data_IF_331698556320
#
_entry.id   IF_331698556320
#
_cell.length_a   1.000
_cell.length_b   1.000
_cell.length_c   1.000
_cell.angle_alpha   90.00
_cell.angle_beta   90.00
_cell.angle_gamma   90.00
#
_symmetry.space_group_name_H-M   'P 1'
#
loop_
_entity.id
_entity.type
_entity.pdbx_description
1 polymer ?
#
# COMPACT_ATOMS: atom_id res chain seq x y z
N UNK A 1 -4.49 36.30 45.20
CA UNK A 1 -5.49 35.54 43.97
C UNK A 1 -4.13 35.25 42.82
N UNK A 2 -3.05 34.66 43.00
CA UNK A 2 -2.09 34.85 41.71
C UNK A 2 -0.50 34.17 41.91
N UNK A 3 -0.62 33.13 42.14
CA UNK A 3 0.42 32.13 42.43
C UNK A 3 -0.13 30.82 41.50
N UNK A 4 -1.22 30.37 40.90
CA UNK A 4 -0.84 29.49 40.46
C UNK A 4 -0.90 29.51 39.02
N UNK A 5 -0.63 30.37 38.12
CA UNK A 5 -0.57 30.48 36.87
C UNK A 5 0.92 30.19 35.93
N UNK A 6 1.74 30.12 37.33
CA UNK A 6 3.58 30.05 36.76
C UNK A 6 4.23 28.80 36.80
N UNK A 7 3.37 28.06 37.40
CA UNK A 7 3.33 26.49 37.46
C UNK A 7 3.10 25.60 36.12
N UNK A 8 2.51 26.15 35.74
CA UNK A 8 1.17 25.27 34.13
C UNK A 8 2.49 25.56 32.79
N UNK A 9 2.93 26.96 32.50
CA UNK A 9 3.32 27.11 31.55
C UNK A 9 5.07 26.08 31.26
N UNK A 10 5.78 26.19 32.27
CA UNK A 10 7.15 25.65 32.31
C UNK A 10 6.60 23.70 32.33
N UNK A 11 5.90 23.31 32.63
CA UNK A 11 5.02 21.73 32.20
C UNK A 11 5.35 21.16 30.93
N UNK A 12 4.14 22.51 30.39
CA UNK A 12 3.75 22.18 28.84
C UNK A 12 5.07 22.29 28.05
N UNK A 13 5.80 23.10 28.26
CA UNK A 13 7.04 23.42 27.18
C UNK A 13 8.08 22.22 27.97
N UNK A 14 7.88 21.84 28.58
CA UNK A 14 8.88 20.47 28.97
C UNK A 14 8.54 19.28 28.02
N UNK A 15 7.08 19.39 28.26
CA UNK A 15 6.39 18.09 27.58
C UNK A 15 6.18 18.32 25.92
N UNK A 16 6.39 19.75 25.51
CA UNK A 16 6.45 19.79 23.92
C UNK A 16 8.04 19.25 23.17
N UNK A 17 8.97 19.85 24.55
CA UNK A 17 10.02 19.30 23.95
C UNK A 17 10.74 17.86 23.58
N UNK A 18 10.17 17.29 24.59
CA UNK A 18 10.26 15.87 24.82
C UNK A 18 9.81 15.05 23.75
N UNK A 19 8.24 15.15 23.14
CA UNK A 19 7.69 14.95 22.11
C UNK A 19 8.57 15.41 20.73
N UNK A 20 9.25 16.16 20.71
CA UNK A 20 9.83 16.99 19.41
C UNK A 20 11.35 15.92 19.40
N UNK A 21 11.96 15.91 20.71
CA UNK A 21 12.58 14.67 20.83
C UNK A 21 12.44 13.39 20.05
N UNK A 22 11.81 12.81 20.73
CA UNK A 22 10.94 11.67 20.46
C UNK A 22 10.73 11.19 18.85
N UNK A 23 10.34 12.49 18.19
CA UNK A 23 9.46 12.08 16.62
C UNK A 23 10.93 12.28 15.56
N UNK A 24 12.17 12.71 16.22
CA UNK A 24 13.54 13.09 15.34
C UNK A 24 14.35 11.52 15.74
N UNK A 25 14.11 11.27 16.71
CA UNK A 25 14.79 9.65 16.88
C UNK A 25 14.70 8.81 16.55
N UNK A 26 13.01 8.75 16.28
CA UNK A 26 12.24 7.77 15.28
C UNK A 26 12.18 7.71 13.40
N UNK A 27 12.68 9.62 13.39
CA UNK A 27 12.54 9.33 12.10
C UNK A 27 14.12 9.33 11.65
N UNK A 28 15.29 9.41 12.49
CA UNK A 28 16.37 8.74 12.17
C UNK A 28 17.06 7.89 11.87
N UNK A 29 16.13 7.43 13.21
CA UNK A 29 16.27 5.53 13.00
C UNK A 29 15.97 4.62 11.88
N UNK A 30 14.77 5.11 11.14
CA UNK A 30 13.99 4.83 9.94
C UNK A 30 15.04 4.94 8.89
N UNK A 31 15.77 6.68 8.61
CA UNK A 31 16.70 6.86 7.86
C UNK A 31 18.10 5.87 7.85
N UNK A 32 18.38 5.48 8.70
CA UNK A 32 19.64 4.77 8.98
C UNK A 32 19.24 3.72 8.58
N UNK A 33 17.72 2.92 8.70
CA UNK A 33 17.20 2.01 8.60
C UNK A 33 17.38 1.52 7.12
N UNK A 34 16.64 2.20 6.47
CA UNK A 34 16.48 2.53 5.26
C UNK A 34 17.66 2.82 4.60
N UNK A 35 18.92 3.84 4.77
CA UNK A 35 20.40 3.54 3.92
C UNK A 35 20.88 2.33 4.32
N UNK A 36 20.71 1.45 5.67
CA UNK A 36 21.53 0.54 5.58
C UNK A 36 20.71 -0.79 5.02
N UNK A 37 19.55 -0.82 4.58
CA UNK A 37 18.88 -1.81 3.62
C UNK A 37 19.15 -1.30 2.09
N UNK A 38 19.51 -0.28 1.39
CA UNK A 38 20.11 0.59 0.30
C UNK A 38 21.64 0.33 0.40
N UNK A 39 22.29 0.19 1.14
CA UNK A 39 24.49 -0.05 1.29
C UNK A 39 23.93 -2.26 1.05
N UNK A 40 23.16 -2.60 1.78
CA UNK A 40 23.06 -3.87 1.76
C UNK A 40 22.86 -4.60 -0.12
N UNK A 41 21.33 -3.77 0.11
CA UNK A 41 21.22 -4.13 -1.68
C UNK A 41 22.92 -3.51 -2.61
N UNK A 42 23.09 -2.92 -2.60
CA UNK A 42 24.43 -2.20 -3.77
C UNK A 42 25.24 -3.61 -3.57
N UNK A 43 25.47 -4.22 -2.65
CA UNK A 43 26.64 -5.06 -1.91
C UNK A 43 26.58 -6.66 -2.21
N UNK A 44 25.14 -7.06 -2.59
CA UNK A 44 24.95 -8.43 -3.01
C UNK A 44 25.35 -8.86 -4.04
N UNK A 45 26.31 -9.85 -4.17
CA UNK A 45 26.34 -10.30 -5.34
C UNK A 45 25.29 -10.43 -6.12
N UNK A 46 25.23 -9.80 -7.45
CA UNK A 46 23.83 -9.99 -8.39
C UNK A 46 23.86 -11.33 -9.19
N UNK A 47 24.01 -12.26 -8.76
CA UNK A 47 23.62 -13.36 -9.50
C UNK A 47 21.92 -13.05 -9.52
N UNK A 48 21.58 -12.35 -10.91
CA UNK A 48 20.81 -12.12 -11.60
C UNK A 48 19.88 -12.96 -11.78
N UNK A 49 19.00 -13.80 -11.30
CA UNK A 49 18.35 -14.54 -12.61
C UNK A 49 17.59 -14.07 -13.30
N UNK A 50 17.68 -14.46 -14.23
CA UNK A 50 16.71 -14.12 -15.39
C UNK A 50 15.06 -14.41 -15.23
N UNK A 51 14.11 -13.21 -14.80
CA UNK A 51 12.76 -13.25 -15.29
C UNK A 51 12.36 -13.98 -16.37
N UNK A 52 12.21 -15.45 -16.59
CA UNK A 52 12.18 -15.92 -18.10
C UNK A 52 10.45 -15.82 -18.39
N UNK A 53 9.95 -15.82 -19.43
CA UNK A 53 8.70 -16.05 -20.15
C UNK A 53 8.21 -17.98 -19.56
N UNK A 54 7.16 -17.84 -19.40
CA UNK A 54 6.59 -18.81 -18.39
C UNK A 54 6.63 -19.26 -16.87
N UNK A 55 7.88 -18.45 -16.39
CA UNK A 55 8.19 -18.01 -14.84
C UNK A 55 6.72 -17.83 -14.36
N UNK A 56 6.50 -18.22 -13.28
CA UNK A 56 5.35 -17.23 -12.13
C UNK A 56 5.88 -17.22 -11.33
N UNK A 57 5.45 -16.54 -10.70
CA UNK A 57 6.06 -15.87 -8.96
C UNK A 57 4.15 -15.37 -8.51
N UNK A 58 4.77 -15.42 -6.93
CA UNK A 58 3.73 -15.11 -5.66
C UNK A 58 4.19 -13.48 -4.96
N UNK A 59 3.60 -12.61 -4.89
CA UNK A 59 3.50 -11.35 -4.58
C UNK A 59 2.84 -11.50 -3.20
N UNK A 60 2.93 -10.92 -2.25
CA UNK A 60 2.36 -10.28 -1.03
C UNK A 60 3.01 -9.57 -0.44
N UNK A 61 1.85 -8.28 -0.35
CA UNK A 61 2.37 -6.80 -0.28
C UNK A 61 1.49 -6.02 1.01
N UNK A 62 2.07 -5.16 1.70
CA UNK A 62 0.95 -4.19 2.61
C UNK A 62 0.52 -2.99 2.18
N UNK A 63 -0.17 -3.01 2.19
CA UNK A 63 -0.86 -1.70 0.89
C UNK A 63 -1.14 -0.46 2.15
N UNK A 64 -0.46 0.70 1.79
CA UNK A 64 -1.55 2.19 2.55
C UNK A 64 -1.79 2.66 1.64
N UNK A 65 -2.94 3.93 1.87
CA UNK A 65 -3.73 4.13 1.01
C UNK A 65 -4.06 5.86 1.53
N UNK A 66 -3.21 6.23 2.80
CA UNK A 66 -2.75 7.44 2.93
C UNK A 66 -4.06 7.79 3.97
N UNK A 67 -5.35 6.76 4.23
CA UNK A 67 -6.28 6.47 5.38
C UNK A 67 -5.80 5.47 6.16
N UNK A 68 -5.79 4.74 4.92
CA UNK A 68 -5.54 3.06 5.42
C UNK A 68 -4.73 2.04 5.25
N UNK A 69 -4.98 1.02 5.88
CA UNK A 69 -3.65 -0.15 5.29
C UNK A 69 -4.73 -1.68 5.03
N UNK A 70 -3.84 -2.05 4.04
CA UNK A 70 -4.75 -3.17 3.18
C UNK A 70 -3.81 -4.33 3.55
N UNK A 71 -3.90 -5.37 2.82
CA UNK A 71 -2.69 -6.51 2.73
C UNK A 71 -3.32 -6.78 1.20
N UNK A 72 -2.59 -7.17 0.06
CA UNK A 72 -2.90 -8.15 -0.75
C UNK A 72 -1.74 -9.10 -1.16
N UNK A 73 -2.27 -10.16 -2.61
CA UNK A 73 -1.64 -11.21 -2.31
C UNK A 73 -1.78 -11.38 -3.88
N UNK A 74 -0.87 -11.49 -4.93
CA UNK A 74 -0.69 -11.46 -6.39
C UNK A 74 -0.12 -12.73 -7.48
N UNK A 75 -0.83 -13.37 -8.20
CA UNK A 75 -0.02 -14.37 -8.65
C UNK A 75 0.50 -13.37 -10.00
N UNK A 76 1.45 -13.75 -10.67
CA UNK A 76 1.94 -13.32 -11.74
C UNK A 76 2.69 -14.68 -12.62
N UNK A 77 2.17 -14.29 -13.85
CA UNK A 77 3.00 -15.00 -14.59
C UNK A 77 4.03 -14.04 -15.87
N UNK A 78 5.01 -14.59 -16.48
CA UNK A 78 5.81 -13.45 -17.05
C UNK A 78 5.98 -14.28 -18.33
N UNK A 79 6.06 -12.61 -19.41
CA UNK A 79 6.03 -13.35 -20.02
C UNK A 79 7.03 -12.30 -21.25
N UNK A 80 7.73 -12.47 -22.20
CA UNK A 80 8.79 -12.03 -23.03
C UNK A 80 9.00 -10.28 -22.67
N UNK A 81 7.51 -9.54 -22.53
CA UNK A 81 7.78 -7.55 -22.50
C UNK A 81 7.21 -7.60 -20.94
N UNK A 82 6.52 -8.77 -20.37
CA UNK A 82 6.14 -8.11 -19.14
C UNK A 82 5.70 -9.06 -18.21
N UNK A 83 4.60 -8.95 -17.31
CA UNK A 83 3.86 -10.03 -16.86
C UNK A 83 2.59 -9.90 -16.83
N UNK A 84 1.59 -10.97 -16.79
CA UNK A 84 -0.20 -11.02 -16.20
C UNK A 84 0.21 -11.52 -14.86
N UNK A 85 -0.90 -10.49 -13.94
CA UNK A 85 -1.17 -10.47 -12.58
C UNK A 85 -2.47 -10.84 -12.28
N UNK A 86 -2.63 -11.99 -11.75
CA UNK A 86 -4.18 -11.70 -10.89
C UNK A 86 -4.37 -12.07 -8.97
N UNK A 87 -4.86 -11.34 -8.46
CA UNK A 87 -4.79 -11.40 -6.97
C UNK A 87 -5.96 -10.87 -6.58
N UNK A 88 -6.26 -11.10 -4.83
CA UNK A 88 -6.75 -10.75 -3.78
C UNK A 88 -5.96 -9.51 -3.30
N UNK A 89 -7.20 -7.92 -2.85
CA UNK A 89 -6.71 -7.36 -1.93
C UNK A 89 -7.75 -7.08 -1.15
N UNK A 90 -7.42 -6.84 0.82
CA UNK A 90 -8.42 -6.35 1.02
C UNK A 90 -7.39 -5.50 1.76
N UNK A 91 -8.63 -3.97 2.39
CA UNK A 91 -8.15 -3.05 2.80
C UNK A 91 -9.29 -2.08 3.97
N UNK A 92 -8.58 -1.63 4.76
CA UNK A 92 -9.86 -1.15 5.78
C UNK A 92 -9.21 0.13 5.40
N UNK A 93 -10.20 1.09 5.51
CA UNK A 93 -10.79 2.11 4.95
C UNK A 93 -11.11 3.42 6.18
N UNK A 94 -10.43 4.12 6.07
CA UNK A 94 -11.09 5.52 7.07
C UNK A 94 -11.58 6.92 6.15
N UNK A 95 -12.63 7.16 5.95
CA UNK A 95 -13.47 8.33 5.57
C UNK A 95 -14.07 9.59 6.42
N UNK A 96 -14.03 10.59 6.47
CA UNK A 96 -14.44 11.42 7.00
C UNK A 96 -15.64 12.23 5.92
N UNK A 97 -17.01 11.75 6.49
CA UNK A 97 -18.34 12.72 6.10
C UNK A 97 -18.28 14.30 5.77
N UNK A 98 -18.74 15.12 5.02
CA UNK A 98 -18.84 16.49 5.36
C UNK A 98 -19.61 16.73 6.44
N UNK A 99 -20.43 15.91 7.13
CA UNK A 99 -20.76 16.03 8.39
C UNK A 99 -19.69 15.74 9.41
N UNK A 100 -18.51 15.46 9.60
CA UNK A 100 -17.27 15.02 10.51
C UNK A 100 -17.07 13.89 10.88
N UNK A 101 -17.89 13.01 10.98
CA UNK A 101 -17.88 11.91 11.17
C UNK A 101 -17.38 11.25 10.55
N UNK A 102 -16.74 10.17 11.14
CA UNK A 102 -15.49 9.11 10.41
C UNK A 102 -15.95 7.99 10.19
N UNK A 103 -16.44 7.66 9.01
CA UNK A 103 -16.83 6.10 8.71
C UNK A 103 -15.26 5.32 8.44
N UNK A 104 -15.65 4.03 8.76
CA UNK A 104 -15.38 2.92 8.57
C UNK A 104 -15.82 1.68 7.36
N UNK A 105 -14.49 1.71 6.60
CA UNK A 105 -15.40 0.54 5.39
C UNK A 105 -14.29 -0.09 5.78
N UNK A 106 -14.61 -1.62 4.67
CA UNK A 106 -13.95 -2.73 4.31
C UNK A 106 -14.11 -3.31 2.99
N UNK A 107 -12.89 -3.06 2.31
CA UNK A 107 -12.88 -3.98 0.97
C UNK A 107 -12.51 -5.03 0.56
N UNK A 108 -13.16 -5.96 -0.01
CA UNK A 108 -12.79 -7.03 -0.79
C UNK A 108 -12.79 -7.23 -2.11
N UNK A 109 -10.91 -7.20 -2.74
CA UNK A 109 -11.13 -6.60 -4.12
C UNK A 109 -10.87 -8.47 -4.80
N UNK A 110 -10.85 -8.44 -5.86
CA UNK A 110 -10.35 -9.75 -6.82
C UNK A 110 -9.77 -8.39 -7.85
N UNK A 111 -8.73 -8.30 -8.04
CA UNK A 111 -8.26 -7.53 -9.65
C UNK A 111 -7.30 -8.17 -10.56
N UNK A 112 -6.88 -7.64 -11.52
CA UNK A 112 -6.15 -8.49 -12.18
C UNK A 112 -5.50 -7.56 -13.61
N UNK A 113 -4.22 -8.10 -13.96
CA UNK A 113 -3.94 -6.75 -15.10
C UNK A 113 -2.39 -7.12 -15.87
N UNK A 114 -2.28 -6.60 -16.75
CA UNK A 114 -0.89 -6.50 -17.42
C UNK A 114 0.02 -5.65 -16.99
N UNK A 115 1.76 -6.22 -16.75
CA UNK A 115 2.22 -5.04 -16.24
C UNK A 115 3.29 -5.22 -17.43
N UNK A 116 3.72 -3.94 -17.94
CA UNK A 116 4.93 -3.82 -19.32
C UNK A 116 6.39 -3.76 -18.57
N UNK A 117 6.89 -4.24 -18.88
CA UNK A 117 8.66 -3.99 -18.41
C UNK A 117 9.34 -2.63 -18.89
N UNK A 118 9.42 -1.47 -18.48
CA UNK A 118 9.91 -0.21 -18.71
C UNK A 118 11.16 -0.67 -18.93
N UNK A 119 11.98 -0.39 -17.77
CA UNK A 119 13.14 -0.51 -17.62
C UNK A 119 13.96 -1.81 -16.62
N UNK A 120 15.34 -2.13 -17.08
CA UNK A 120 15.69 -3.12 -15.89
C UNK A 120 17.40 -3.05 -16.09
N UNK A 121 17.84 -3.35 -14.93
CA UNK A 121 19.41 -3.69 -14.96
C UNK A 121 20.39 -4.61 -15.93
N UNK A 122 21.03 -4.61 -16.34
CA UNK A 122 21.78 -5.47 -17.16
C UNK A 122 22.00 -6.83 -16.33
N UNK A 123 22.60 -6.30 -14.86
CA UNK A 123 22.62 -7.35 -13.61
C UNK A 123 21.24 -7.75 -13.03
N UNK A 124 20.36 -7.16 -13.91
CA UNK A 124 18.72 -7.53 -13.31
C UNK A 124 18.15 -7.57 -12.15
N UNK A 125 19.19 -7.08 -11.37
CA UNK A 125 18.99 -6.85 -9.76
C UNK A 125 17.69 -6.10 -9.45
N UNK A 126 17.61 -5.06 -10.49
CA UNK A 126 16.30 -4.11 -10.74
C UNK A 126 15.70 -4.03 -11.74
N UNK A 127 14.23 -4.30 -12.00
CA UNK A 127 13.02 -4.13 -13.04
C UNK A 127 12.52 -3.10 -12.75
N UNK A 128 11.48 -2.16 -13.74
CA UNK A 128 10.66 -0.90 -13.84
C UNK A 128 9.59 -1.86 -14.47
N UNK A 129 8.48 -2.15 -14.20
CA UNK A 129 7.00 -1.66 -14.54
C UNK A 129 6.35 -0.76 -14.54
N UNK A 130 5.57 -0.99 -15.61
CA UNK A 130 3.73 0.15 -15.25
C UNK A 130 2.93 -1.20 -16.01
N UNK A 131 1.50 -0.62 -15.60
CA UNK A 131 0.98 -1.37 -16.57
C UNK A 131 -0.28 -1.23 -16.00
N UNK A 132 -1.62 -1.66 -16.50
CA UNK A 132 -2.96 -1.27 -15.76
C UNK A 132 -3.87 -2.70 -15.93
N UNK A 133 -5.01 -2.86 -15.25
CA UNK A 133 -5.68 -4.13 -14.99
C UNK A 133 -7.20 -3.20 -14.25
N UNK A 134 -7.95 -4.60 -14.62
CA UNK A 134 -9.18 -4.24 -13.78
C UNK A 134 -9.51 -4.73 -12.61
N UNK A 135 -10.57 -4.40 -11.55
CA UNK A 135 -10.71 -5.16 -10.28
C UNK A 135 -12.23 -5.26 -10.13
N UNK A 136 -13.07 -5.84 -9.47
CA UNK A 136 -14.14 -6.34 -8.73
C UNK A 136 -14.13 -6.71 -7.35
N UNK A 137 -14.92 -5.95 -6.83
CA UNK A 137 -15.19 -6.59 -5.07
C UNK A 137 -16.26 -6.04 -4.13
N UNK A 138 -16.15 -6.52 -3.03
CA UNK A 138 -17.29 -5.37 -1.97
C UNK A 138 -16.45 -5.27 -1.38
N UNK A 139 -17.58 -3.86 -1.35
CA UNK A 139 -17.57 -3.09 0.06
C UNK A 139 -18.28 -3.34 1.35
N UNK A 140 -17.96 -3.20 1.89
CA UNK A 140 -18.41 -3.24 3.34
C UNK A 140 -18.44 -2.31 4.59
N UNK A 141 -19.35 -2.05 4.85
CA UNK A 141 -19.61 -0.47 5.81
C UNK A 141 -19.27 -1.47 7.34
N UNK A 142 -18.53 -1.31 8.22
CA UNK A 142 -18.50 -1.42 9.33
C UNK A 142 -20.27 -1.76 10.42
N UNK A 143 -20.23 -2.83 10.57
CA UNK A 143 -21.93 -2.69 11.43
C UNK A 143 -21.53 -2.98 12.67
N UNK A 144 -20.24 -3.09 12.94
CA UNK A 144 -19.89 -2.64 14.82
C UNK A 144 -19.83 -1.18 15.42
N UNK A 145 -20.02 -0.01 14.32
CA UNK A 145 -20.29 0.93 14.95
C UNK A 145 -21.80 1.72 14.46
N UNK A 146 -22.06 2.12 15.01
CA UNK A 146 -23.55 2.59 15.56
C UNK A 146 -23.54 3.72 14.83
N UNK A 147 -24.01 3.63 13.23
CA UNK A 147 -24.23 4.85 12.79
C UNK A 147 -25.45 5.44 13.12
N UNK A 148 -25.21 6.69 13.63
CA UNK A 148 -26.21 7.42 14.08
C UNK A 148 -27.59 7.87 13.05
N UNK A 149 -28.50 7.26 14.09
CA UNK A 149 -29.60 7.47 13.15
C UNK A 149 -30.61 8.57 12.07
N UNK A 150 -29.58 9.73 12.09
CA UNK A 150 -30.12 10.65 11.10
C UNK A 150 -28.85 10.32 9.73
N UNK A 151 -27.97 9.44 9.75
CA UNK A 151 -27.40 9.02 8.53
C UNK A 151 -27.90 8.08 7.82
N UNK A 152 -28.93 8.72 6.85
CA UNK A 152 -29.42 7.48 6.08
C UNK A 152 -28.41 7.37 4.70
N UNK A 153 -28.21 5.91 5.04
CA UNK A 153 -26.79 5.56 4.32
C UNK A 153 -27.61 4.46 3.47
N UNK A 154 -29.01 4.42 3.75
CA UNK A 154 -29.92 3.50 2.58
C UNK A 154 -29.76 2.36 3.43
N UNK A 155 -30.41 0.50 2.77
CA UNK A 155 -30.43 -0.21 3.04
C UNK A 155 -28.93 -1.13 2.84
N UNK A 156 -28.05 -0.24 2.07
CA UNK A 156 -26.28 -0.81 1.55
C UNK A 156 -25.33 -0.63 2.55
N UNK A 157 -25.49 -1.82 4.00
CA UNK A 157 -24.23 -2.51 4.58
C UNK A 157 -23.26 -2.94 3.47
N UNK A 158 -23.28 -3.54 2.64
CA UNK A 158 -23.13 -4.32 1.40
C UNK A 158 -23.01 -3.65 0.05
N UNK A 159 -21.97 -3.39 -0.01
CA UNK A 159 -21.60 -2.09 -1.84
C UNK A 159 -20.75 -3.19 -2.78
N UNK A 160 -21.09 -3.25 -3.85
CA UNK A 160 -20.55 -3.74 -5.31
C UNK A 160 -19.51 -2.97 -5.78
N UNK A 161 -18.28 -3.14 -6.04
CA UNK A 161 -17.67 -2.05 -6.64
C UNK A 161 -16.68 -2.76 -7.72
N UNK A 162 -16.61 -2.10 -8.83
CA UNK A 162 -15.71 -2.15 -9.83
C UNK A 162 -14.68 -0.81 -10.90
N UNK A 163 -13.82 -1.49 -11.47
CA UNK A 163 -13.47 -0.44 -12.06
C UNK A 163 -11.87 -0.98 -12.50
N UNK A 164 -11.24 0.35 -12.92
CA UNK A 164 -9.91 -0.08 -13.41
C UNK A 164 -8.87 0.75 -13.21
N UNK A 165 -7.11 0.49 -12.88
CA UNK A 165 -6.43 0.73 -12.11
C UNK A 165 -5.33 0.90 -13.10
N UNK A 166 -4.27 1.87 -13.02
CA UNK A 166 -2.77 2.23 -13.33
C UNK A 166 -2.26 1.96 -12.10
N UNK A 167 -1.11 1.07 -12.34
CA UNK A 167 0.30 0.57 -11.33
C UNK A 167 1.44 1.20 -11.95
N UNK A 168 2.69 1.24 -11.29
CA UNK A 168 3.87 1.05 -11.51
C UNK A 168 4.46 0.24 -10.38
N UNK A 169 5.40 -0.37 -10.84
CA UNK A 169 6.00 -1.49 -9.90
C UNK A 169 7.40 -1.36 -9.96
N UNK A 170 8.41 -1.48 -8.88
CA UNK A 170 9.35 -1.95 -8.79
C UNK A 170 10.07 -2.79 -7.93
N UNK A 171 10.77 -3.81 -9.27
CA UNK A 171 11.27 -5.03 -8.41
C UNK A 171 12.69 -5.00 -7.60
N UNK A 172 13.13 -5.30 -6.85
CA UNK A 172 14.26 -5.40 -6.35
C UNK A 172 14.89 -6.65 -6.09
N UNK A 173 15.75 -7.52 -6.85
CA UNK A 173 15.95 -8.98 -6.48
C UNK A 173 17.05 -9.11 -5.44
N UNK A 174 16.44 -9.91 -3.85
CA UNK A 174 17.17 -9.92 -2.73
C UNK A 174 17.91 -10.80 -3.21
N UNK A 175 17.35 -12.00 -3.78
CA UNK A 175 18.08 -13.65 -3.84
C UNK A 175 17.80 -14.02 -5.16
N UNK A 176 17.97 -15.02 -5.37
CA UNK A 176 17.49 -16.42 -6.63
C UNK A 176 15.82 -16.42 -6.62
N UNK A 177 15.20 -16.18 -5.68
CA UNK A 177 13.41 -16.69 -5.98
C UNK A 177 13.07 -15.36 -4.99
N UNK A 178 13.65 -14.24 -4.97
CA UNK A 178 13.37 -13.40 -3.59
C UNK A 178 13.54 -12.21 -3.90
N UNK A 179 12.26 -11.35 -4.56
CA UNK A 179 12.42 -9.93 -4.63
C UNK A 179 11.58 -9.28 -3.48
N UNK A 180 12.14 -7.93 -3.32
CA UNK A 180 11.64 -6.88 -2.64
C UNK A 180 10.34 -6.18 -3.96
N UNK A 181 9.38 -5.72 -3.67
CA UNK A 181 7.82 -5.17 -4.55
C UNK A 181 7.54 -3.95 -3.96
N UNK A 182 8.22 -2.66 -4.34
CA UNK A 182 7.44 -1.61 -4.10
C UNK A 182 6.55 -0.95 -5.02
N UNK A 183 5.39 -1.19 -4.79
CA UNK A 183 3.90 -0.64 -5.78
C UNK A 183 3.67 0.39 -5.75
N UNK A 184 2.57 0.93 -6.73
CA UNK A 184 2.03 2.31 -6.31
C UNK A 184 0.67 1.90 -7.57
N UNK A 185 -0.20 2.22 -7.20
CA UNK A 185 -1.89 1.89 -7.87
C UNK A 185 -2.38 3.47 -8.06
N UNK A 186 -3.23 3.65 -8.72
CA UNK A 186 -3.97 4.44 -8.74
C UNK A 186 -5.37 4.04 -9.49
N UNK A 187 -6.42 3.33 -8.81
CA UNK A 187 -8.01 3.08 -8.80
C UNK A 187 -8.75 3.89 -9.31
N UNK A 188 -9.20 3.83 -10.28
CA UNK A 188 -10.51 4.37 -10.71
C UNK A 188 -11.82 3.82 -10.61
N UNK A 189 -12.51 3.96 -9.59
CA UNK A 189 -14.00 3.10 -9.12
C UNK A 189 -15.01 3.92 -10.10
N UNK A 190 -15.90 2.67 -10.50
CA UNK A 190 -17.29 3.26 -11.25
C UNK A 190 -18.10 3.50 -10.74
N UNK A 191 -18.26 2.51 -9.46
CA UNK A 191 -19.30 2.04 -8.69
C UNK A 191 -19.53 2.48 -7.02
N UNK A 192 -18.76 2.90 -7.04
CA UNK A 192 -18.38 3.49 -5.32
C UNK A 192 -18.98 4.13 -4.68
N UNK A 193 -19.52 4.55 -3.99
CA UNK A 193 -20.04 5.34 -3.59
C UNK A 193 -19.76 6.26 -2.76
N UNK A 194 -18.27 5.86 -2.33
CA UNK A 194 -17.66 6.88 -1.05
C UNK A 194 -16.55 7.79 -1.67
N UNK A 195 -15.68 6.69 -2.65
CA UNK A 195 -14.44 8.10 -3.64
C UNK A 195 -14.30 6.62 -4.64
N UNK A 196 -14.41 7.86 -5.44
CA UNK A 196 -13.87 7.39 -7.18
C UNK A 196 -12.68 6.79 -7.20
N UNK A 197 -11.54 7.56 -6.93
CA UNK A 197 -10.06 7.85 -7.48
C UNK A 197 -9.38 7.97 -6.03
N UNK A 198 -8.41 7.04 -5.49
CA UNK A 198 -7.68 7.22 -4.54
C UNK A 198 -6.32 6.32 -5.05
N UNK A 199 -5.29 6.96 -3.74
CA UNK A 199 -3.76 6.22 -4.44
C UNK A 199 -3.46 5.22 -3.56
N UNK A 200 -2.96 4.25 -3.85
CA UNK A 200 -2.49 3.07 -3.17
C UNK A 200 -0.95 2.90 -3.43
N UNK A 201 -0.08 3.05 -2.01
CA UNK A 201 1.40 2.20 -2.36
C UNK A 201 1.50 1.20 -1.51
N UNK A 202 2.43 0.22 -1.80
CA UNK A 202 2.63 -0.94 -1.38
C UNK A 202 4.02 -1.45 -1.15
N UNK A 203 4.05 -2.30 0.17
CA UNK A 203 6.00 -2.75 -0.56
C UNK A 203 5.55 -4.34 0.24
N UNK A 204 6.42 -5.22 -0.40
CA UNK A 204 5.91 -6.63 -0.01
C UNK A 204 7.39 -7.44 -0.78
N UNK A 205 6.77 -8.46 -0.49
CA UNK A 205 7.68 -9.84 -1.35
C UNK A 205 7.52 -10.66 -2.39
N UNK A 206 8.30 -10.63 -3.22
CA UNK A 206 7.78 -11.33 -4.36
C UNK A 206 8.38 -13.10 -4.41
N UNK A 207 8.37 -14.14 -4.40
CA UNK A 207 8.84 -15.24 -4.35
C UNK A 207 8.45 -15.72 -5.84
N UNK A 208 9.71 -16.46 -6.77
CA UNK A 208 8.90 -16.59 -7.96
C UNK A 208 9.83 -18.42 -8.07
N UNK A 209 8.57 -18.77 -8.94
CA UNK A 209 8.70 -20.28 -9.20
C UNK A 209 9.50 -20.69 -10.20
N UNK A 210 10.21 -21.68 -10.39
CA UNK A 210 11.21 -22.66 -11.13
C UNK A 210 10.15 -23.77 -11.55
#
# INVERSE_FOLDING_TARGET
MTILSFFDMKTINNLRTVKRLSNGWRTTGVMLLVLFILTRITTLPASAQRTMSGQSSLTVSGVYTGTSAGVEAFYSQYTLGGFWEAGLMGCDYLTTLSTGHILRYDDAIVAGGYMFRLAGTRSRGFNLYTGAGAFAGVEVLDPLRRIPSYIDLGHAHIGFQYGIYAQAMTEIFLAKRLALVVNGRLPVNFSSPVKNIHWQAGIGLKYLFF
#
